data_IF_659360462831
#
_entry.id   IF_659360462831
#
_cell.length_a   1.000
_cell.length_b   1.000
_cell.length_c   1.000
_cell.angle_alpha   90.00
_cell.angle_beta   90.00
_cell.angle_gamma   90.00
#
_symmetry.space_group_name_H-M   'P 1'
#
loop_
_entity.id
_entity.type
_entity.pdbx_description
1 polymer ?
#
# COMPACT_ATOMS: atom_id res chain seq x y z
N UNK A 1 -11.92 -15.87 27.93
CA UNK A 1 -12.07 -15.80 26.69
C UNK A 1 -11.29 -14.98 26.07
N UNK A 2 -10.22 -14.70 25.54
CA UNK A 2 -10.00 -13.52 25.23
C UNK A 2 -10.34 -13.47 23.89
N UNK A 3 -10.59 -12.00 23.59
CA UNK A 3 -11.55 -11.39 22.17
C UNK A 3 -9.92 -11.36 21.20
N UNK A 4 -9.96 -12.32 20.35
CA UNK A 4 -8.74 -12.07 19.74
C UNK A 4 -9.24 -10.55 18.82
N UNK A 5 -9.26 -9.68 19.62
CA UNK A 5 -9.57 -8.26 18.14
C UNK A 5 -8.75 -8.79 16.85
N UNK A 6 -9.09 -8.93 16.45
CA UNK A 6 -8.78 -8.86 14.62
C UNK A 6 -9.15 -7.37 14.45
N UNK A 7 -7.57 -7.09 14.72
CA UNK A 7 -7.04 -5.73 14.61
C UNK A 7 -7.30 -5.35 12.41
N UNK A 8 -8.85 -5.11 12.07
CA UNK A 8 -9.12 -4.29 10.84
C UNK A 8 -8.67 -3.50 10.78
N UNK A 9 -8.10 -3.05 9.99
CA UNK A 9 -7.35 -1.19 9.52
C UNK A 9 -8.67 -0.53 9.28
N UNK A 10 -8.79 0.83 10.05
CA UNK A 10 -9.97 1.40 9.55
C UNK A 10 -10.52 1.21 8.07
N UNK A 11 -11.63 1.73 7.38
CA UNK A 11 -12.29 1.99 6.15
C UNK A 11 -11.37 2.96 5.13
N UNK A 12 -10.56 2.88 4.32
CA UNK A 12 -10.06 4.00 3.57
C UNK A 12 -11.02 3.99 2.45
N UNK A 13 -10.52 5.75 1.57
CA UNK A 13 -11.22 6.41 1.04
C UNK A 13 -12.04 5.72 -0.39
N UNK A 14 -11.13 4.52 -0.72
CA UNK A 14 -11.43 3.86 -2.04
C UNK A 14 -11.12 4.66 -2.85
N UNK A 15 -11.41 3.90 -4.24
CA UNK A 15 -11.59 4.03 -5.59
C UNK A 15 -9.94 3.95 -6.58
N UNK A 16 -9.12 4.11 -5.68
CA UNK A 16 -7.63 3.85 -5.93
C UNK A 16 -7.35 2.60 -6.41
N UNK A 17 -8.25 1.14 -6.28
CA UNK A 17 -8.21 -0.09 -6.35
C UNK A 17 -7.79 -0.64 -4.91
N UNK A 18 -7.61 -1.63 -4.23
CA UNK A 18 -8.00 -2.55 -3.39
C UNK A 18 -7.14 -2.28 -2.06
N UNK A 19 -5.79 -1.56 -2.83
CA UNK A 19 -5.26 -1.11 -1.75
C UNK A 19 -5.45 0.37 -0.72
N UNK A 20 -6.51 0.98 -1.79
CA UNK A 20 -6.96 2.41 -0.66
C UNK A 20 -8.18 2.09 -0.08
N UNK A 21 -8.83 0.91 -0.08
CA UNK A 21 -10.11 0.39 0.74
C UNK A 21 -9.95 -0.02 2.00
N UNK A 22 -8.97 0.24 2.46
CA UNK A 22 -8.42 0.30 4.14
C UNK A 22 -7.66 1.34 4.05
N UNK A 23 -7.50 1.82 5.40
CA UNK A 23 -6.90 2.67 5.81
C UNK A 23 -5.50 2.10 6.59
N UNK A 24 -5.07 3.39 7.65
CA UNK A 24 -3.65 2.90 8.35
C UNK A 24 -3.39 1.38 8.81
N UNK A 25 -2.09 1.06 8.36
CA UNK A 25 -1.79 -0.35 9.21
C UNK A 25 -0.86 -0.15 10.15
N UNK A 26 -0.11 1.19 10.60
CA UNK A 26 0.28 1.54 11.67
C UNK A 26 0.22 0.52 12.87
N UNK A 27 1.37 0.38 13.69
CA UNK A 27 0.98 -0.60 14.75
C UNK A 27 0.14 -2.08 15.10
N UNK A 28 0.25 -2.53 14.02
CA UNK A 28 -0.49 -3.80 13.30
C UNK A 28 0.91 -4.54 13.23
N UNK A 29 1.02 -6.47 13.87
CA UNK A 29 2.17 -7.31 13.85
C UNK A 29 2.00 -7.22 12.18
N UNK A 30 3.09 -7.73 11.72
CA UNK A 30 3.57 -8.14 10.54
C UNK A 30 2.45 -9.33 9.70
N UNK A 31 2.89 -10.21 10.64
CA UNK A 31 1.28 -11.45 10.75
C UNK A 31 0.35 -10.69 10.47
N UNK A 32 -0.59 -9.92 11.32
CA UNK A 32 -2.08 -9.37 11.31
C UNK A 32 -2.01 -9.17 10.18
N UNK A 33 -0.84 -7.80 9.51
CA UNK A 33 -1.34 -7.43 8.48
C UNK A 33 -1.09 -8.67 7.06
N UNK A 34 -0.18 -9.13 6.95
CA UNK A 34 -0.07 -10.66 6.22
C UNK A 34 -1.60 -11.00 6.67
N UNK A 35 -2.12 -11.73 7.29
CA UNK A 35 -3.08 -12.33 7.16
C UNK A 35 -4.63 -11.54 6.22
N UNK A 36 -4.22 -10.32 7.05
CA UNK A 36 -5.71 -9.06 6.28
C UNK A 36 -5.24 -8.95 5.22
N UNK A 37 -4.27 -8.61 4.26
CA UNK A 37 -4.23 -8.85 3.17
C UNK A 37 -4.17 -10.06 2.15
N UNK A 38 -4.11 -11.10 2.53
CA UNK A 38 -3.72 -12.25 1.88
C UNK A 38 -5.54 -12.63 2.16
N UNK A 39 -6.28 -12.63 3.38
CA UNK A 39 -7.99 -12.00 3.51
C UNK A 39 -8.48 -11.65 2.37
N UNK A 40 -7.92 -10.63 2.15
CA UNK A 40 -8.46 -9.63 0.81
C UNK A 40 -7.75 -10.43 -0.41
N UNK A 41 -7.47 -11.51 -1.01
CA UNK A 41 -7.08 -11.74 -1.97
C UNK A 41 -5.60 -11.43 -2.78
N UNK A 42 -4.46 -11.01 -1.48
CA UNK A 42 -3.37 -10.49 -2.34
C UNK A 42 -2.50 -11.69 -2.90
N UNK A 43 -1.93 -11.89 -4.02
CA UNK A 43 -0.62 -12.46 -3.61
C UNK A 43 0.95 -12.23 -3.05
N UNK A 44 1.34 -12.56 -2.53
CA UNK A 44 2.29 -12.61 -1.86
C UNK A 44 4.20 -12.62 -2.51
N UNK A 45 4.88 -11.78 -2.92
CA UNK A 45 6.17 -12.13 -3.25
C UNK A 45 6.82 -11.57 -2.59
N UNK A 46 8.44 -12.16 -2.21
CA UNK A 46 9.40 -11.88 -1.15
C UNK A 46 10.40 -11.34 -2.74
N UNK A 47 10.80 -10.06 -2.09
CA UNK A 47 11.71 -9.22 -3.60
C UNK A 47 13.02 -9.89 -2.93
N UNK A 48 14.06 -9.82 -3.75
CA UNK A 48 15.54 -9.61 -4.10
C UNK A 48 16.31 -9.13 -2.77
N UNK A 49 15.82 -8.06 -2.19
CA UNK A 49 15.99 -7.38 -1.06
C UNK A 49 15.29 -7.31 0.52
N UNK A 50 14.45 -8.30 0.24
CA UNK A 50 13.96 -8.82 0.99
C UNK A 50 12.77 -8.10 1.81
N UNK A 51 11.61 -7.60 1.14
CA UNK A 51 11.11 -6.94 1.41
C UNK A 51 9.57 -7.05 0.57
N UNK A 52 8.23 -7.74 1.67
CA UNK A 52 7.03 -8.50 1.05
C UNK A 52 6.63 -7.41 0.29
N UNK A 53 6.47 -8.09 -0.82
CA UNK A 53 5.44 -7.43 -2.30
C UNK A 53 3.97 -8.18 -2.22
N UNK A 54 2.64 -7.68 -1.98
CA UNK A 54 1.81 -7.74 -2.01
C UNK A 54 1.09 -7.52 -3.16
N UNK A 55 0.58 -7.83 -4.21
CA UNK A 55 -0.26 -7.77 -5.60
C UNK A 55 -1.45 -8.14 -5.12
N UNK A 56 -2.22 -6.97 -5.36
CA UNK A 56 -3.89 -7.64 -5.22
C UNK A 56 -4.73 -7.60 -6.81
N UNK A 57 -5.69 -8.21 -7.30
CA UNK A 57 -6.38 -8.24 -8.46
C UNK A 57 -6.12 -7.55 -9.72
N UNK A 58 -6.44 -6.51 -8.98
CA UNK A 58 -6.93 -4.57 -9.72
C UNK A 58 -5.00 -4.11 -10.09
N UNK A 59 -4.24 -5.00 -9.30
CA UNK A 59 -2.64 -4.30 -9.68
C UNK A 59 -2.32 -3.05 -8.56
N UNK A 60 -3.42 -2.68 -7.78
CA UNK A 60 -2.66 -2.36 -6.74
C UNK A 60 -1.57 -3.35 -5.98
N UNK A 61 -0.60 -2.32 -5.36
CA UNK A 61 0.35 -3.48 -4.18
C UNK A 61 0.49 -2.71 -2.85
N UNK A 62 0.56 -3.42 -1.93
CA UNK A 62 1.17 -2.75 -0.89
C UNK A 62 2.50 -3.42 -0.19
N UNK A 63 3.77 -2.70 -0.32
CA UNK A 63 5.59 -3.20 0.39
C UNK A 63 5.15 -2.94 1.52
N UNK A 64 6.37 -3.85 2.07
CA UNK A 64 6.56 -4.21 3.55
C UNK A 64 7.80 -4.03 3.52
N UNK A 65 8.89 -3.07 3.77
CA UNK A 65 10.09 -2.83 3.59
C UNK A 65 10.47 -3.45 5.08
N UNK A 66 12.04 -4.24 5.45
CA UNK A 66 12.78 -4.90 6.31
C UNK A 66 12.36 -4.11 7.43
N UNK A 67 11.84 -2.86 7.36
CA UNK A 67 12.14 -2.14 8.87
C UNK A 67 10.34 -1.77 9.20
N UNK A 68 9.72 -2.39 8.64
CA UNK A 68 8.46 -2.26 8.72
C UNK A 68 7.89 -0.85 8.06
N UNK A 69 8.07 -0.21 7.23
CA UNK A 69 7.79 0.67 6.51
C UNK A 69 6.86 -0.09 5.54
N UNK A 70 5.35 0.50 5.66
CA UNK A 70 4.49 0.17 4.34
C UNK A 70 4.23 1.06 3.12
N UNK A 71 4.48 0.68 1.97
CA UNK A 71 4.39 1.98 0.84
C UNK A 71 3.39 1.18 0.43
N UNK A 72 1.99 2.12 0.03
CA UNK A 72 1.01 1.85 -1.12
C UNK A 72 0.68 2.60 -2.11
N UNK A 73 0.67 1.38 -3.00
CA UNK A 73 0.52 1.89 -4.77
C UNK A 73 -0.81 1.47 -5.14
N UNK A 74 -1.41 2.82 -5.66
CA UNK A 74 -2.88 2.62 -6.29
C UNK A 74 -2.46 1.43 -7.57
N UNK A 75 -3.94 1.02 -8.00
CA UNK A 75 -4.28 0.34 -9.44
C UNK A 75 -4.34 1.27 -10.38
N UNK A 76 -3.38 0.81 -11.40
CA UNK A 76 -3.12 1.46 -12.48
C UNK A 76 -4.01 2.13 -13.24
N UNK A 77 -4.44 3.26 -13.46
CA UNK A 77 -4.86 4.23 -14.55
C UNK A 77 -4.66 4.88 -16.18
N UNK A 78 -5.00 4.58 -17.02
CA UNK A 78 -4.85 4.59 -18.36
C UNK A 78 -5.44 5.69 -19.38
N UNK A 79 -4.83 6.46 -19.75
CA UNK A 79 -5.97 7.08 -21.01
C UNK A 79 -6.12 6.26 -21.87
N UNK A 80 -6.65 7.20 -22.78
CA UNK A 80 -7.46 6.48 -24.11
C UNK A 80 -5.72 5.94 -25.21
N UNK A 81 -4.96 6.88 -25.38
CA UNK A 81 -3.31 6.94 -25.93
C UNK A 81 -2.87 5.73 -24.99
N UNK A 82 -3.10 4.80 -23.57
CA UNK A 82 -2.24 3.99 -23.22
C UNK A 82 -1.66 4.53 -21.86
N UNK A 83 -1.44 5.55 -21.98
CA UNK A 83 -0.25 6.33 -21.05
C UNK A 83 -0.79 6.49 -19.87
N UNK A 84 0.19 5.75 -19.15
CA UNK A 84 -0.54 5.74 -17.82
C UNK A 84 -0.44 6.79 -16.51
N UNK A 85 -1.83 7.52 -16.06
CA UNK A 85 -1.48 8.82 -15.69
C UNK A 85 -1.78 9.12 -14.08
N UNK A 86 -1.40 8.13 -13.62
CA UNK A 86 -1.64 7.81 -11.93
C UNK A 86 0.24 7.41 -11.97
N UNK A 87 1.52 7.31 -12.94
CA UNK A 87 2.70 7.35 -12.61
C UNK A 87 3.30 8.09 -11.13
N UNK A 88 4.22 7.21 -10.57
CA UNK A 88 4.34 8.04 -9.77
C UNK A 88 3.47 8.59 -8.67
N UNK A 89 2.41 8.24 -8.28
CA UNK A 89 1.57 8.51 -7.34
C UNK A 89 1.43 7.07 -6.57
N UNK A 90 1.47 7.87 -4.86
CA UNK A 90 1.33 6.26 -3.84
C UNK A 90 -0.18 6.77 -3.25
N UNK A 91 -0.28 5.75 -2.07
CA UNK A 91 -1.65 5.64 -1.43
C UNK A 91 -1.20 6.39 0.21
N UNK A 92 -1.89 7.60 0.59
CA UNK A 92 -0.95 8.03 2.03
C UNK A 92 -2.32 6.59 3.15
N UNK A 93 -1.75 7.36 4.55
CA UNK A 93 -2.38 6.62 5.14
C UNK A 93 -3.94 5.84 5.56
N UNK A 94 -4.83 7.24 4.44
CA UNK A 94 -6.24 7.00 4.23
C UNK A 94 -6.39 6.46 3.32
N UNK A 95 -5.55 5.76 2.33
CA UNK A 95 -5.65 5.45 0.95
C UNK A 95 -5.88 6.62 0.06
N UNK A 96 -5.75 7.47 0.26
CA UNK A 96 -5.30 9.05 -0.95
C UNK A 96 -4.11 9.01 -1.46
N UNK A 97 -4.44 9.46 -3.13
CA UNK A 97 -3.50 9.64 -3.61
C UNK A 97 -2.43 10.97 -3.17
N UNK A 98 -1.16 10.68 -3.25
CA UNK A 98 -0.27 11.44 -2.47
C UNK A 98 0.76 11.17 -4.17
N UNK A 99 1.27 12.62 -4.23
CA UNK A 99 2.14 12.61 -6.13
C UNK A 99 3.31 12.66 -5.46
N UNK A 100 4.34 11.80 -5.87
CA UNK A 100 5.52 11.27 -5.19
C UNK A 100 6.89 12.17 -6.27
N UNK A 101 6.43 12.26 -7.53
CA UNK A 101 7.22 12.86 -8.47
C UNK A 101 6.92 14.19 -8.79
N UNK A 102 7.86 15.20 -9.49
CA UNK A 102 7.34 16.24 -10.16
C UNK A 102 7.07 16.70 -11.35
N UNK A 103 7.10 17.09 -12.33
CA UNK A 103 6.66 17.25 -13.71
C UNK A 103 7.82 16.98 -14.38
N UNK A 104 9.02 16.87 -14.36
CA UNK A 104 10.45 16.35 -14.98
C UNK A 104 10.75 14.67 -14.61
N UNK A 105 9.64 14.49 -13.20
CA UNK A 105 10.20 12.67 -13.22
C UNK A 105 10.90 12.76 -11.76
N UNK A 106 11.40 14.02 -11.04
CA UNK A 106 12.57 13.87 -9.74
C UNK A 106 11.67 13.64 -8.97
N UNK A 107 12.11 12.55 -7.98
CA UNK A 107 11.25 12.58 -6.54
C UNK A 107 11.06 13.59 -6.07
N UNK A 108 10.28 13.88 -5.17
CA UNK A 108 9.65 15.32 -4.34
C UNK A 108 10.09 14.54 -2.94
N UNK A 109 10.92 15.36 -2.42
CA UNK A 109 11.26 15.27 -1.03
C UNK A 109 10.62 15.20 0.07
N UNK A 110 10.64 13.99 0.79
CA UNK A 110 9.56 13.89 1.86
C UNK A 110 8.43 12.99 1.50
N UNK A 111 7.91 13.14 0.11
CA UNK A 111 6.67 12.29 -0.11
C UNK A 111 6.86 10.68 -0.34
N UNK A 112 7.94 10.32 -0.48
CA UNK A 112 8.02 8.93 -0.86
C UNK A 112 7.75 7.77 0.42
N UNK A 113 7.72 8.35 1.58
CA UNK A 113 7.50 7.71 2.77
C UNK A 113 6.60 8.22 3.44
N UNK A 114 5.44 7.58 3.66
CA UNK A 114 4.19 7.84 3.70
C UNK A 114 4.11 7.77 6.01
N UNK A 115 4.95 7.18 6.39
CA UNK A 115 5.45 7.05 8.12
C UNK A 115 4.60 6.26 8.50
N UNK A 116 3.64 5.45 7.56
CA UNK A 116 3.25 3.71 8.26
C UNK A 116 3.72 2.89 8.50
N UNK A 117 3.75 2.48 9.50
CA UNK A 117 5.06 1.42 10.28
C UNK A 117 4.18 0.22 11.02
N UNK A 118 5.18 -0.99 10.19
CA UNK A 118 3.90 -2.39 11.06
C UNK A 118 4.96 -2.67 12.33
N UNK A 119 4.74 -3.24 13.00
CA UNK A 119 5.29 -4.04 14.14
C UNK A 119 6.01 -5.24 13.58
N UNK A 120 7.87 -5.24 13.44
CA UNK A 120 7.93 -6.52 13.68
C UNK A 120 7.98 -7.74 14.43
#
# INVERSE_FOLDING_TARGET
>A
MVDEETCVPSQGVGGNGIASEFGDLTGMTRQQVDDFLRGLGAEIKTTQRGYLEYEFADRSRVHIRTDGEVIRTPAPKYASDGRRLNKGLRLDRDGSLVKTLDEFGNQIPGTHNTGEKVRN
#
